data_IF_337511570765
#
_entry.id   IF_337511570765
#
_cell.length_a   1.000
_cell.length_b   1.000
_cell.length_c   1.000
_cell.angle_alpha   90.00
_cell.angle_beta   90.00
_cell.angle_gamma   90.00
#
_symmetry.space_group_name_H-M   'P 1'
#
loop_
_entity.id
_entity.type
_entity.pdbx_description
1 polymer ?
#
# COMPACT_ATOMS: atom_id res chain seq x y z
N UNK A 1 8.13 4.53 24.73
CA UNK A 1 9.43 4.48 24.64
C UNK A 1 9.16 6.33 23.37
N UNK A 2 9.68 7.26 23.55
CA UNK A 2 9.92 8.63 23.37
C UNK A 2 10.60 8.46 22.26
N UNK A 3 10.95 8.62 21.45
CA UNK A 3 11.69 8.85 19.73
C UNK A 3 12.39 10.27 20.28
N UNK A 4 13.83 10.16 20.17
CA UNK A 4 14.66 11.20 19.95
C UNK A 4 15.86 11.43 19.00
N UNK A 5 15.95 12.03 18.04
CA UNK A 5 17.04 12.02 17.36
C UNK A 5 18.21 12.31 17.54
N UNK A 6 19.41 11.44 17.47
CA UNK A 6 20.35 11.34 18.03
C UNK A 6 21.40 12.86 17.59
N UNK A 7 21.25 13.09 16.47
CA UNK A 7 22.11 14.02 15.38
C UNK A 7 21.10 14.66 15.51
N UNK A 8 21.36 16.50 15.64
CA UNK A 8 20.65 17.53 14.73
C UNK A 8 21.67 18.35 14.38
N UNK A 9 21.18 19.03 13.05
CA UNK A 9 22.15 20.17 12.79
C UNK A 9 21.70 21.26 12.44
N UNK A 10 21.67 22.37 13.59
CA UNK A 10 20.42 23.45 13.18
C UNK A 10 21.23 24.12 11.52
N UNK A 11 22.01 24.08 11.33
CA UNK A 11 22.90 24.75 9.82
C UNK A 11 22.74 24.29 8.88
N UNK A 12 22.45 22.94 9.00
CA UNK A 12 22.03 22.30 7.45
C UNK A 12 20.05 22.58 7.70
N UNK A 13 19.81 22.75 8.89
CA UNK A 13 18.08 22.33 8.87
C UNK A 13 18.05 23.40 10.02
N UNK A 14 17.50 24.78 9.51
CA UNK A 14 17.64 25.66 11.03
C UNK A 14 16.35 25.68 11.15
N UNK A 15 15.28 25.32 11.15
CA UNK A 15 14.39 25.43 12.19
C UNK A 15 13.72 23.66 12.75
N UNK A 16 14.42 22.69 12.52
CA UNK A 16 14.13 21.57 12.84
C UNK A 16 15.56 20.58 13.38
N UNK A 17 16.72 20.66 12.59
CA UNK A 17 18.22 20.35 12.81
C UNK A 17 17.93 19.16 12.74
N UNK A 18 16.47 18.64 12.13
CA UNK A 18 16.91 17.23 11.45
C UNK A 18 17.28 16.63 10.44
N UNK A 19 18.48 16.15 10.04
CA UNK A 19 19.50 15.76 9.04
C UNK A 19 18.73 14.22 8.24
N UNK A 20 19.35 13.95 7.36
CA UNK A 20 18.72 12.39 6.76
C UNK A 20 19.33 11.30 7.67
N UNK A 21 19.91 11.62 8.70
CA UNK A 21 20.33 10.36 9.79
C UNK A 21 19.22 10.80 10.32
N UNK A 22 18.76 11.37 10.80
CA UNK A 22 17.56 11.61 11.97
C UNK A 22 16.49 10.81 11.23
N UNK A 23 15.77 11.27 10.15
CA UNK A 23 14.87 10.25 9.30
C UNK A 23 15.01 8.91 9.43
N UNK A 24 16.51 8.21 8.66
CA UNK A 24 16.81 7.08 8.67
C UNK A 24 16.49 6.38 10.11
N UNK A 25 17.10 7.34 11.35
CA UNK A 25 16.98 6.74 12.72
C UNK A 25 15.04 6.99 13.15
N UNK A 26 14.55 7.92 12.74
CA UNK A 26 12.95 7.98 13.26
C UNK A 26 12.34 6.43 12.20
N UNK A 27 12.29 6.07 10.84
CA UNK A 27 11.98 4.66 9.94
C UNK A 27 12.25 3.94 10.73
N UNK A 28 14.13 3.80 11.26
CA UNK A 28 13.80 2.79 12.12
C UNK A 28 13.09 2.52 13.33
N UNK A 29 13.03 3.32 14.02
CA UNK A 29 12.26 3.28 15.14
C UNK A 29 10.81 2.66 15.14
N UNK A 30 10.43 3.79 13.91
CA UNK A 30 9.22 3.19 13.59
C UNK A 30 9.00 1.62 13.51
N UNK A 31 9.17 1.20 12.55
CA UNK A 31 9.93 -0.06 12.08
C UNK A 31 9.97 -0.94 13.45
N UNK A 32 10.89 -1.07 14.10
CA UNK A 32 11.21 -1.68 15.64
C UNK A 32 9.60 -1.72 16.33
N UNK A 33 9.12 -0.39 16.34
CA UNK A 33 7.45 -0.24 16.84
C UNK A 33 6.50 -1.53 16.46
N UNK A 34 6.78 -2.00 14.99
CA UNK A 34 5.70 -2.62 14.30
C UNK A 34 6.21 -4.44 14.05
N UNK A 35 7.50 -4.13 13.89
CA UNK A 35 8.52 -5.67 14.08
C UNK A 35 8.49 -6.13 15.45
N UNK A 36 8.90 -5.34 16.59
CA UNK A 36 8.98 -6.35 17.90
C UNK A 36 7.23 -6.89 18.02
N UNK A 37 6.10 -6.47 17.75
CA UNK A 37 5.00 -7.38 17.21
C UNK A 37 4.69 -8.78 16.11
N UNK A 38 5.97 -9.06 15.44
CA UNK A 38 6.04 -9.92 14.29
C UNK A 38 6.88 -10.72 15.11
N UNK A 39 6.13 -12.40 15.14
CA UNK A 39 7.02 -13.42 16.11
C UNK A 39 7.38 -14.47 14.95
N UNK A 40 7.07 -14.51 13.60
CA UNK A 40 7.48 -15.27 12.71
C UNK A 40 7.63 -14.82 11.35
N UNK A 41 8.47 -14.80 10.33
CA UNK A 41 9.59 -14.10 9.58
C UNK A 41 7.73 -14.32 8.33
N UNK A 42 6.83 -15.56 8.49
CA UNK A 42 5.82 -15.80 7.78
C UNK A 42 4.89 -14.79 8.05
N UNK A 43 4.78 -14.49 9.05
CA UNK A 43 3.48 -13.73 9.64
C UNK A 43 3.40 -12.16 8.83
N UNK A 44 2.01 -12.29 8.28
CA UNK A 44 1.42 -10.46 8.58
C UNK A 44 2.20 -9.64 9.22
N UNK A 45 2.29 -8.39 8.94
CA UNK A 45 2.17 -7.26 9.83
C UNK A 45 0.31 -7.00 10.37
N UNK A 46 0.52 -7.44 11.43
CA UNK A 46 -0.99 -7.55 12.34
C UNK A 46 -0.86 -6.86 13.52
N UNK A 47 -1.23 -5.93 13.61
CA UNK A 47 -0.82 -4.44 15.16
C UNK A 47 -1.24 -5.71 16.09
N UNK A 48 -1.50 -5.64 17.45
CA UNK A 48 -2.03 -6.41 18.15
C UNK A 48 -3.01 -4.87 19.23
N UNK A 49 -4.49 -5.81 18.95
CA UNK A 49 -5.41 -4.33 19.23
C UNK A 49 -6.09 -5.39 20.73
N UNK A 50 -7.11 -4.32 21.00
CA UNK A 50 -8.14 -4.92 22.13
C UNK A 50 -9.20 -5.00 21.29
N UNK A 51 -9.78 -6.27 21.20
CA UNK A 51 -10.67 -6.81 20.15
C UNK A 51 -12.46 -6.10 20.15
N UNK A 52 -12.57 -5.61 21.96
CA UNK A 52 -13.93 -4.99 22.76
C UNK A 52 -13.76 -3.40 21.64
N UNK A 53 -12.61 -2.89 21.28
CA UNK A 53 -12.63 -1.45 21.25
C UNK A 53 -12.37 -0.79 19.69
N UNK A 54 -12.21 -2.05 19.15
CA UNK A 54 -12.22 -2.18 17.26
C UNK A 54 -13.54 -1.88 16.43
N UNK A 55 -13.02 -0.77 15.88
CA UNK A 55 -15.03 -0.60 14.74
C UNK A 55 -14.52 -1.66 13.37
N UNK A 56 -13.12 -1.68 13.06
CA UNK A 56 -13.40 -2.76 11.59
C UNK A 56 -11.42 -3.66 11.62
N UNK A 57 -11.98 -5.09 11.91
CA UNK A 57 -13.35 -5.70 11.43
C UNK A 57 -14.54 -5.41 12.50
N UNK A 58 -15.53 -5.00 12.06
CA UNK A 58 -16.60 -5.06 12.95
C UNK A 58 -17.33 -6.23 13.52
N UNK A 59 -17.19 -6.35 14.81
CA UNK A 59 -17.60 -7.39 15.44
C UNK A 59 -18.68 -8.08 15.05
N UNK A 60 -20.01 -7.29 14.84
CA UNK A 60 -21.30 -7.69 14.69
C UNK A 60 -21.87 -7.90 13.27
N UNK A 61 -20.60 -7.75 11.98
CA UNK A 61 -21.22 -8.19 11.18
C UNK A 61 -20.54 -9.45 10.69
N UNK A 62 -21.25 -10.00 9.53
CA UNK A 62 -21.19 -11.20 9.37
C UNK A 62 -19.68 -11.61 9.13
N UNK A 63 -19.69 -13.45 9.49
CA UNK A 63 -18.67 -14.05 9.21
C UNK A 63 -18.13 -13.66 8.09
N UNK A 64 -18.39 -13.38 6.70
CA UNK A 64 -18.25 -13.26 5.54
C UNK A 64 -17.56 -11.53 5.80
N UNK A 65 -18.27 -10.70 5.74
CA UNK A 65 -18.00 -9.49 6.22
C UNK A 65 -16.49 -9.16 6.82
N UNK A 66 -16.74 -10.07 7.71
CA UNK A 66 -15.53 -9.58 8.80
C UNK A 66 -14.33 -10.73 7.62
N UNK A 67 -14.04 -11.84 7.22
CA UNK A 67 -13.50 -12.52 6.62
C UNK A 67 -12.55 -11.08 5.52
N UNK A 68 -13.51 -10.60 4.79
CA UNK A 68 -12.98 -9.35 3.86
C UNK A 68 -12.64 -8.48 4.50
N UNK A 69 -13.25 -8.23 5.39
CA UNK A 69 -12.01 -6.71 6.56
C UNK A 69 -10.82 -7.36 6.72
N UNK A 70 -10.70 -8.57 7.41
CA UNK A 70 -9.58 -9.22 7.73
C UNK A 70 -8.29 -8.96 6.37
N UNK A 71 -8.70 -9.33 5.32
CA UNK A 71 -7.72 -9.34 4.23
C UNK A 71 -7.05 -8.07 3.86
N UNK A 72 -8.31 -7.10 4.25
CA UNK A 72 -8.10 -5.61 4.05
C UNK A 72 -6.99 -5.32 5.28
N UNK A 73 -7.00 -5.15 6.67
CA UNK A 73 -6.40 -5.23 7.37
C UNK A 73 -4.69 -5.79 7.10
N UNK A 74 -4.77 -7.02 6.52
CA UNK A 74 -3.70 -7.57 6.16
C UNK A 74 -2.68 -7.00 5.38
N UNK A 75 -3.73 -6.35 4.22
CA UNK A 75 -2.65 -5.60 3.24
C UNK A 75 -2.35 -4.37 3.37
N UNK A 76 -3.36 -3.80 4.27
CA UNK A 76 -3.15 -2.26 4.38
C UNK A 76 -1.96 -2.50 5.94
N UNK A 77 -1.96 -3.77 6.77
CA UNK A 77 -0.73 -3.66 7.48
C UNK A 77 0.53 -4.06 6.89
N UNK A 78 0.79 -4.42 6.00
CA UNK A 78 1.78 -4.60 4.65
C UNK A 78 2.06 -3.87 3.87
N UNK A 79 1.55 -2.75 3.39
CA UNK A 79 1.74 -1.28 2.65
C UNK A 79 1.73 -0.59 3.31
N UNK A 80 1.16 0.30 4.62
CA UNK A 80 1.29 1.29 5.39
C UNK A 80 2.82 0.92 6.07
N UNK A 81 3.09 0.08 6.53
CA UNK A 81 4.67 -0.56 6.90
C UNK A 81 5.44 -0.17 6.33
N UNK A 82 5.46 -0.89 4.85
CA UNK A 82 6.60 -0.41 3.33
C UNK A 82 6.01 0.80 2.91
N UNK A 83 5.34 1.63 3.03
CA UNK A 83 6.15 3.17 2.85
C UNK A 83 7.44 3.55 3.91
N UNK A 84 7.37 2.95 5.02
CA UNK A 84 8.55 3.06 5.99
C UNK A 84 9.72 2.73 5.30
N UNK A 85 9.27 1.71 5.37
CA UNK A 85 10.47 0.34 4.81
C UNK A 85 10.97 0.33 3.62
N UNK A 86 10.69 0.96 2.12
CA UNK A 86 10.60 1.08 0.74
C UNK A 86 11.81 1.91 0.93
N UNK A 87 11.84 3.59 1.31
CA UNK A 87 12.86 4.26 1.11
C UNK A 87 13.64 4.07 1.78
N UNK A 88 13.74 3.15 3.34
CA UNK A 88 14.91 3.11 3.98
C UNK A 88 16.02 1.62 3.04
N UNK A 89 14.88 0.31 2.95
CA UNK A 89 15.76 -0.65 2.11
C UNK A 89 16.38 -0.02 0.49
N UNK A 90 15.74 1.27 -0.20
CA UNK A 90 16.43 2.14 -1.03
C UNK A 90 17.55 2.43 -1.02
N UNK A 91 18.07 3.05 0.51
CA UNK A 91 18.78 3.69 0.91
C UNK A 91 20.14 2.83 1.94
N UNK A 92 19.27 1.34 2.26
CA UNK A 92 20.74 0.58 3.38
C UNK A 92 20.05 -1.07 2.86
N UNK A 93 20.47 -1.32 1.51
CA UNK A 93 20.05 -2.57 1.41
C UNK A 93 19.92 -3.60 2.40
N UNK A 94 21.23 -3.97 3.13
CA UNK A 94 20.91 -4.39 4.16
C UNK A 94 20.27 -4.54 5.74
N UNK A 95 19.47 -3.44 5.24
CA UNK A 95 18.30 -3.35 6.34
C UNK A 95 17.63 -4.03 7.49
N UNK A 96 18.09 -4.43 8.69
CA UNK A 96 16.93 -5.42 9.49
C UNK A 96 16.60 -4.92 10.59
N UNK A 97 15.72 -5.27 11.28
CA UNK A 97 14.80 -4.50 11.95
C UNK A 97 14.62 -6.00 13.24
N UNK A 98 14.89 -5.58 14.36
CA UNK A 98 14.15 -6.95 14.97
C UNK A 98 14.82 -8.37 14.63
N UNK A 99 15.57 -8.38 14.37
CA UNK A 99 16.45 -9.73 13.36
C UNK A 99 15.74 -9.76 12.03
N UNK A 100 14.98 -9.17 11.19
CA UNK A 100 14.39 -9.42 10.19
C UNK A 100 15.20 -8.96 9.46
N UNK A 101 15.35 -9.64 8.26
CA UNK A 101 16.04 -8.85 6.75
C UNK A 101 15.14 -8.19 6.02
N UNK A 102 14.87 -6.78 5.59
CA UNK A 102 13.49 -6.09 5.35
C UNK A 102 13.41 -6.17 4.20
N UNK A 103 14.41 -6.50 3.20
CA UNK A 103 14.04 -6.49 1.32
C UNK A 103 13.46 -7.91 1.72
N UNK A 104 13.76 -9.01 1.91
CA UNK A 104 13.02 -10.60 2.13
C UNK A 104 12.14 -10.57 2.88
N UNK A 105 11.53 -10.02 3.64
CA UNK A 105 10.29 -10.03 4.37
C UNK A 105 9.67 -9.37 3.60
N UNK A 106 9.53 -7.63 3.23
CA UNK A 106 8.75 -7.05 2.03
C UNK A 106 8.64 -8.01 0.77
N UNK A 107 9.57 -8.60 0.31
CA UNK A 107 9.77 -9.30 -1.12
C UNK A 107 8.46 -10.74 -0.72
N UNK A 108 9.30 -11.49 0.21
CA UNK A 108 8.07 -12.35 0.66
C UNK A 108 6.87 -12.14 0.92
N UNK A 109 6.38 -11.12 1.52
CA UNK A 109 4.77 -10.83 1.84
C UNK A 109 4.58 -10.32 0.90
N UNK A 110 4.73 -9.35 -0.08
CA UNK A 110 3.89 -8.82 -1.65
C UNK A 110 3.88 -9.94 -2.83
N UNK A 111 4.38 -11.58 -2.50
CA UNK A 111 4.53 -12.11 -3.57
C UNK A 111 3.49 -12.98 -2.85
N UNK A 112 3.11 -13.70 -1.57
CA UNK A 112 2.43 -14.14 -0.95
C UNK A 112 0.88 -13.04 -0.86
N UNK A 113 0.73 -12.45 -0.48
CA UNK A 113 -0.47 -11.24 -0.90
C UNK A 113 -1.39 -11.48 -2.33
N UNK A 114 -0.34 -11.63 -3.33
CA UNK A 114 -0.91 -11.44 -4.44
C UNK A 114 -0.95 -13.14 -5.14
N UNK A 115 -0.79 -14.21 -4.28
CA UNK A 115 -0.87 -15.29 -4.65
C UNK A 115 -1.78 -15.72 -4.35
N UNK A 116 -2.86 -16.44 -5.43
CA UNK A 116 -4.06 -17.53 -4.75
C UNK A 116 -3.66 -18.44 -4.51
N UNK A 117 -4.40 -18.97 -3.60
CA UNK A 117 -4.18 -20.59 -2.97
C UNK A 117 -3.23 -19.84 -1.28
N UNK A 118 -2.28 -18.89 -1.61
CA UNK A 118 -1.61 -18.72 -0.14
C UNK A 118 -2.71 -18.25 1.00
N UNK A 119 -2.10 -18.83 2.29
CA UNK A 119 -3.16 -18.24 3.56
C UNK A 119 -2.65 -16.84 3.68
N UNK A 120 -2.23 -15.68 2.83
CA UNK A 120 -2.17 -14.35 2.90
C UNK A 120 -2.84 -13.61 2.07
N UNK A 121 -3.38 -14.52 0.87
CA UNK A 121 -4.04 -14.09 -0.20
C UNK A 121 -5.19 -13.20 -0.09
N UNK A 122 -5.19 -12.22 -0.59
CA UNK A 122 -5.67 -10.77 -0.13
C UNK A 122 -7.32 -10.75 -1.14
N UNK A 123 -6.88 -11.39 -2.03
CA UNK A 123 -8.30 -11.78 -3.37
C UNK A 123 -8.20 -10.28 -4.29
N UNK A 124 -8.36 -10.87 -5.82
CA UNK A 124 -8.21 -9.82 -6.96
C UNK A 124 -9.38 -8.65 -6.35
N UNK A 125 -9.65 -8.12 -7.69
CA UNK A 125 -11.13 -7.29 -7.32
C UNK A 125 -12.54 -8.07 -7.65
N UNK A 126 -12.51 -8.80 -8.36
CA UNK A 126 -13.29 -10.04 -8.91
C UNK A 126 -13.70 -10.79 -7.81
N UNK A 127 -12.74 -11.91 -6.94
CA UNK A 127 -12.80 -12.09 -5.85
C UNK A 127 -13.60 -11.37 -4.93
N UNK A 128 -13.59 -10.10 -4.68
CA UNK A 128 -14.07 -9.21 -3.57
C UNK A 128 -15.60 -9.37 -4.03
N UNK A 129 -15.52 -9.12 -5.22
CA UNK A 129 -16.65 -8.54 -5.86
C UNK A 129 -17.80 -10.00 -5.42
N UNK A 130 -17.52 -11.33 -6.06
CA UNK A 130 -17.48 -12.76 -5.36
C UNK A 130 -18.15 -12.53 -3.95
N UNK A 131 -17.09 -12.50 -3.37
CA UNK A 131 -17.61 -12.49 -1.42
C UNK A 131 -18.53 -11.88 -1.01
N UNK A 132 -18.56 -10.69 -1.46
CA UNK A 132 -19.54 -9.30 -0.81
C UNK A 132 -20.49 -9.38 -1.86
N UNK A 133 -21.00 -9.64 -3.04
CA UNK A 133 -22.23 -10.12 -3.66
C UNK A 133 -22.26 -8.43 -4.30
N UNK A 134 -21.68 -7.83 -3.81
CA UNK A 134 -21.47 -6.25 -4.90
C UNK A 134 -21.44 -6.08 -6.27
N UNK A 135 -22.70 -5.82 -6.74
CA UNK A 135 -22.83 -5.71 -8.27
C UNK A 135 -22.41 -4.19 -8.31
N UNK A 136 -22.83 -2.76 -7.53
CA UNK A 136 -22.57 -1.88 -7.87
C UNK A 136 -21.61 -1.92 -8.43
N UNK A 137 -21.99 -0.91 -10.11
CA UNK A 137 -20.18 -0.43 -11.06
C UNK A 137 -19.65 0.26 -10.00
N UNK A 138 -19.65 1.37 -8.79
CA UNK A 138 -19.19 2.14 -8.08
C UNK A 138 -18.46 1.53 -7.11
N UNK A 139 -18.73 0.74 -7.08
CA UNK A 139 -17.92 -0.37 -5.45
C UNK A 139 -16.83 -0.04 -5.74
N UNK A 140 -15.95 0.51 -4.86
CA UNK A 140 -14.80 0.31 -4.45
C UNK A 140 -13.96 -0.77 -3.14
N UNK A 141 -13.44 -1.39 -3.06
CA UNK A 141 -12.97 -1.93 -2.03
C UNK A 141 -11.45 -0.86 -1.53
N UNK A 142 -10.89 -1.46 -0.11
CA UNK A 142 -9.81 -0.66 0.76
C UNK A 142 -8.48 -1.70 0.19
N UNK A 143 -8.60 -2.12 -0.48
CA UNK A 143 -7.66 -2.99 -1.53
C UNK A 143 -7.33 -2.21 -2.41
N UNK A 144 -8.12 -1.58 -3.20
CA UNK A 144 -7.53 -0.27 -4.33
C UNK A 144 -6.91 0.60 -4.04
N UNK A 145 -6.65 1.36 -2.56
CA UNK A 145 -5.98 2.14 -2.25
C UNK A 145 -4.95 1.47 -1.80
N UNK A 146 -4.89 0.18 -1.32
CA UNK A 146 -3.32 -0.37 -0.99
C UNK A 146 -2.73 -1.13 -2.45
N UNK A 147 -3.53 -1.25 -3.52
CA UNK A 147 -2.43 -1.65 -4.38
C UNK A 147 -1.83 -0.44 -4.79
N UNK A 148 -2.23 0.80 -5.05
CA UNK A 148 -1.26 2.40 -5.28
C UNK A 148 0.03 2.49 -4.05
N UNK A 149 -0.56 1.87 -3.03
CA UNK A 149 0.44 2.11 -1.76
C UNK A 149 1.19 0.87 -2.46
N UNK A 150 1.27 -0.22 -2.50
CA UNK A 150 2.03 -1.02 -3.19
C UNK A 150 3.54 -1.00 -4.12
N UNK A 151 2.42 -0.38 -5.36
CA UNK A 151 3.15 0.20 -6.72
C UNK A 151 3.90 1.38 -6.04
N UNK A 152 3.70 2.02 -5.20
CA UNK A 152 4.68 3.39 -4.88
C UNK A 152 5.94 2.40 -4.07
N UNK A 153 5.75 2.09 -3.37
CA UNK A 153 7.27 1.10 -2.39
C UNK A 153 7.73 0.03 -3.43
N UNK A 154 7.24 -0.48 -4.06
CA UNK A 154 7.62 -1.39 -5.39
C UNK A 154 8.47 -0.42 -5.97
N UNK A 155 8.37 0.83 -6.14
CA UNK A 155 9.41 1.66 -7.72
C UNK A 155 10.12 1.86 -6.49
N UNK A 156 9.85 2.76 -5.72
CA UNK A 156 10.97 3.17 -4.80
C UNK A 156 11.84 2.21 -4.07
N UNK A 157 11.83 0.72 -4.04
CA UNK A 157 12.62 -0.14 -3.73
C UNK A 157 12.86 -1.11 -4.58
N UNK A 158 12.72 -0.54 -6.02
CA UNK A 158 12.85 -1.33 -6.90
C UNK A 158 13.80 -2.31 -7.22
N UNK A 159 15.15 -2.15 -7.47
CA UNK A 159 16.11 -2.78 -7.19
C UNK A 159 16.32 -3.85 -6.73
N UNK A 160 16.47 -3.62 -5.26
CA UNK A 160 16.12 -4.59 -3.79
C UNK A 160 15.27 -5.68 -3.70
N UNK A 161 14.09 -5.00 -4.44
CA UNK A 161 12.61 -5.96 -4.39
C UNK A 161 11.86 -6.36 -5.87
N UNK A 162 11.01 -5.18 -6.60
CA UNK A 162 11.27 -5.67 -8.27
C UNK A 162 11.34 -6.44 -8.74
N UNK A 163 13.15 -5.79 -8.55
CA UNK A 163 13.59 -6.48 -9.90
C UNK A 163 14.49 -7.37 -9.85
N UNK A 164 14.17 -8.01 -8.09
CA UNK A 164 14.76 -9.47 -7.75
C UNK A 164 13.74 -10.46 -8.06
N UNK A 165 12.52 -10.32 -8.32
CA UNK A 165 11.21 -11.30 -8.68
C UNK A 165 11.80 -12.13 -9.52
N UNK A 166 11.41 -13.44 -9.99
CA UNK A 166 11.63 -14.33 -11.51
C UNK A 166 9.89 -13.53 -12.13
N UNK A 167 10.40 -13.93 -13.45
CA UNK A 167 9.53 -13.32 -14.64
C UNK A 167 7.63 -14.07 -13.59
N UNK A 168 7.71 -14.98 -13.68
CA UNK A 168 6.98 -15.55 -13.08
C UNK A 168 6.05 -14.90 -11.58
N UNK A 169 7.13 -14.59 -10.99
CA UNK A 169 6.44 -14.08 -9.89
C UNK A 169 5.82 -12.37 -10.06
N UNK A 170 6.69 -11.95 -11.25
CA UNK A 170 6.11 -10.81 -11.37
C UNK A 170 4.87 -10.71 -11.93
N UNK A 171 4.54 -11.98 -13.04
CA UNK A 171 3.53 -11.79 -13.68
C UNK A 171 2.25 -12.23 -12.66
N UNK A 172 2.43 -13.09 -11.47
CA UNK A 172 1.67 -13.07 -10.57
C UNK A 172 1.10 -11.92 -10.01
N UNK A 173 2.08 -11.42 -9.53
CA UNK A 173 1.79 -9.88 -8.87
C UNK A 173 1.75 -8.83 -9.91
N UNK A 174 1.99 -8.69 -11.05
CA UNK A 174 1.15 -7.95 -12.40
C UNK A 174 -0.38 -8.34 -12.53
N UNK A 175 -0.33 -9.30 -12.54
CA UNK A 175 -1.83 -9.97 -12.38
C UNK A 175 -2.85 -9.61 -11.52
N UNK A 176 -2.41 -9.56 -10.29
CA UNK A 176 -3.09 -9.25 -9.44
C UNK A 176 -3.25 -7.25 -9.09
N UNK A 177 -2.47 -6.72 -9.67
CA UNK A 177 -2.30 -5.50 -10.02
C UNK A 177 -3.78 -4.79 -10.88
N UNK A 178 -3.53 -5.66 -11.99
CA UNK A 178 -4.38 -5.29 -13.17
C UNK A 178 -5.43 -5.42 -12.75
N UNK A 179 -6.08 -6.63 -12.00
CA UNK A 179 -7.45 -6.32 -11.36
C UNK A 179 -7.97 -5.66 -10.61
N UNK A 180 -7.21 -4.90 -9.92
CA UNK A 180 -7.00 -3.41 -9.53
C UNK A 180 -7.64 -1.84 -10.51
N UNK A 181 -6.17 -2.04 -11.20
CA UNK A 181 -5.96 -1.36 -12.21
C UNK A 181 -6.73 -0.94 -13.24
N UNK A 182 -7.72 -1.72 -13.50
CA UNK A 182 -8.55 -1.74 -14.43
C UNK A 182 -10.29 -1.64 -13.98
N UNK A 183 -10.26 -2.05 -12.78
CA UNK A 183 -11.52 -2.04 -12.02
C UNK A 183 -12.58 -0.05 -12.06
N UNK A 184 -13.34 -0.82 -11.35
CA UNK A 184 -14.33 0.10 -11.34
C UNK A 184 -14.07 0.50 -9.96
N UNK A 185 -14.02 2.20 -9.88
CA UNK A 185 -13.88 3.33 -8.97
C UNK A 185 -14.90 4.17 -8.74
N UNK A 186 -14.72 4.90 -7.43
CA UNK A 186 -15.91 5.89 -7.08
C UNK A 186 -15.01 7.19 -7.75
N UNK A 187 -16.15 8.07 -8.63
CA UNK A 187 -15.83 9.05 -9.17
C UNK A 187 -15.06 10.61 -8.92
N UNK A 188 -13.90 9.90 -7.94
CA UNK A 188 -13.25 10.97 -6.81
C UNK A 188 -11.94 10.98 -7.02
N UNK A 189 -10.79 11.39 -6.21
CA UNK A 189 -9.14 11.05 -5.90
C UNK A 189 -9.04 9.82 -6.40
N UNK A 190 -9.90 8.73 -5.69
CA UNK A 190 -9.35 7.07 -6.02
C UNK A 190 -9.12 6.66 -7.35
N UNK A 191 -9.64 7.42 -8.57
CA UNK A 191 -9.25 7.50 -9.90
C UNK A 191 -7.53 7.56 -10.24
N UNK A 192 -6.77 8.17 -9.15
CA UNK A 192 -5.61 8.70 -9.21
C UNK A 192 -4.50 7.04 -8.48
N UNK A 193 -5.35 6.21 -7.48
CA UNK A 193 -5.44 5.12 -7.09
C UNK A 193 -5.00 4.06 -8.66
N UNK A 194 -5.86 4.22 -9.27
CA UNK A 194 -6.41 2.73 -10.73
C UNK A 194 -4.73 3.68 -11.38
N UNK A 195 -4.74 4.69 -11.73
CA UNK A 195 -4.04 5.68 -12.31
C UNK A 195 -2.59 5.03 -11.97
N UNK A 196 -2.04 5.12 -10.66
CA UNK A 196 -0.70 4.35 -10.34
C UNK A 196 -0.91 3.12 -10.76
N UNK A 197 -1.55 2.13 -10.45
CA UNK A 197 -1.24 1.04 -10.55
C UNK A 197 -1.21 1.04 -12.50
N UNK A 198 -1.62 1.29 -13.27
CA UNK A 198 -1.44 1.30 -14.40
C UNK A 198 -0.08 2.24 -14.88
N UNK A 199 -0.09 3.08 -14.48
CA UNK A 199 1.38 3.23 -14.88
C UNK A 199 2.55 2.42 -14.43
N UNK A 200 2.66 1.98 -13.22
CA UNK A 200 3.42 0.73 -13.02
C UNK A 200 3.32 -0.04 -13.63
N UNK A 201 2.51 -0.97 -13.75
CA UNK A 201 2.43 -1.72 -14.91
C UNK A 201 2.93 -1.66 -16.36
N UNK A 202 2.80 -0.56 -17.09
CA UNK A 202 2.87 -0.10 -18.06
C UNK A 202 4.58 0.29 -18.54
N UNK A 203 5.08 0.84 -17.20
CA UNK A 203 6.60 0.79 -16.99
C UNK A 203 7.53 -0.51 -16.68
N UNK A 204 6.60 -1.41 -16.53
CA UNK A 204 7.14 -2.75 -16.32
C UNK A 204 6.89 -3.64 -17.59
N UNK A 205 6.21 -2.97 -18.65
CA UNK A 205 5.82 -3.77 -19.92
C UNK A 205 5.14 -4.31 -20.09
N UNK A 206 3.97 -4.76 -18.88
CA UNK A 206 2.65 -5.08 -18.95
C UNK A 206 1.63 -4.21 -19.70
N UNK A 207 0.61 -4.99 -20.16
CA UNK A 207 -0.68 -4.10 -21.42
C UNK A 207 -1.35 -3.33 -20.65
N UNK A 208 -2.08 -2.19 -20.92
CA UNK A 208 -2.87 -1.61 -20.31
C UNK A 208 -4.10 -0.76 -20.88
N UNK A 209 -5.00 -1.22 -20.68
CA UNK A 209 -6.38 -0.24 -21.00
C UNK A 209 -6.26 1.66 -21.19
N UNK A 210 -5.83 1.85 -22.07
CA UNK A 210 -5.22 3.27 -22.75
C UNK A 210 -6.47 3.97 -22.61
N UNK A 211 -7.80 3.19 -22.71
CA UNK A 211 -8.78 4.32 -22.98
C UNK A 211 -9.13 4.62 -21.37
N UNK A 212 -9.31 3.60 -20.21
CA UNK A 212 -9.63 3.69 -18.96
C UNK A 212 -8.65 4.61 -18.42
N UNK A 213 -7.03 4.71 -18.86
CA UNK A 213 -5.94 5.97 -18.26
C UNK A 213 -6.52 7.25 -18.96
N UNK A 214 -6.98 7.32 -19.73
CA UNK A 214 -7.20 8.08 -20.76
C UNK A 214 -9.08 9.01 -19.54
N UNK A 215 -9.77 8.26 -19.85
CA UNK A 215 -11.18 8.73 -18.85
C UNK A 215 -10.09 9.32 -17.60
N UNK A 216 -10.06 8.05 -16.45
CA UNK A 216 -9.71 8.69 -15.46
C UNK A 216 -8.68 10.16 -15.18
N UNK A 217 -7.93 10.28 -16.52
CA UNK A 217 -7.26 11.68 -16.43
C UNK A 217 -7.80 12.51 -16.66
N UNK A 218 -8.77 12.72 -17.57
CA UNK A 218 -9.81 14.07 -18.09
C UNK A 218 -11.04 14.18 -16.79
N UNK A 219 -11.00 13.22 -16.24
CA UNK A 219 -12.24 13.80 -14.99
C UNK A 219 -11.04 13.98 -14.21
N UNK A 220 -9.91 13.83 -14.26
CA UNK A 220 -9.11 14.42 -12.62
C UNK A 220 -8.78 15.70 -13.39
N UNK A 221 -8.61 15.87 -14.45
CA UNK A 221 -8.25 17.39 -14.96
C UNK A 221 -9.78 18.18 -14.62
N UNK A 222 -10.87 17.46 -14.57
CA UNK A 222 -12.34 18.15 -14.82
C UNK A 222 -12.38 18.76 -12.82
N UNK A 223 -11.38 18.25 -11.83
CA UNK A 223 -11.98 18.66 -10.53
C UNK A 223 -11.06 19.50 -10.41
N UNK A 224 -10.35 20.34 -11.03
CA UNK A 224 -9.28 21.45 -10.95
C UNK A 224 -9.84 22.46 -10.83
N UNK A 225 -9.71 23.21 -9.62
CA UNK A 225 -10.35 23.85 -8.87
C UNK A 225 -10.04 25.87 -9.14
N UNK A 226 -7.99 25.93 -9.67
CA UNK A 226 -7.81 26.39 -9.76
C UNK A 226 -6.86 27.54 -8.81
N UNK A 227 -5.76 27.67 -8.76
CA UNK A 227 -4.53 28.26 -7.75
C UNK A 227 -3.84 26.83 -7.47
N UNK A 228 -3.65 25.49 -8.21
CA UNK A 228 -3.45 24.86 -7.86
C UNK A 228 -4.24 23.34 -6.90
N UNK A 229 -5.05 24.04 -6.40
CA UNK A 229 -6.22 22.89 -6.14
C UNK A 229 -7.09 22.31 -7.14
N UNK A 230 -7.12 20.88 -6.17
CA UNK A 230 -8.25 20.38 -7.08
C UNK A 230 -9.65 19.97 -5.94
N UNK A 231 -10.39 19.33 -6.32
CA UNK A 231 -11.49 18.80 -5.84
C UNK A 231 -12.09 17.41 -5.48
N UNK A 232 -12.27 16.84 -4.19
CA UNK A 232 -12.11 15.68 -4.24
C UNK A 232 -13.44 14.57 -5.10
N UNK A 233 -13.73 14.89 -6.13
CA UNK A 233 -14.23 14.41 -7.43
C UNK A 233 -15.25 15.90 -7.67
N UNK A 234 -16.34 15.34 -7.78
CA UNK A 234 -17.52 16.67 -8.31
C UNK A 234 -18.23 17.58 -6.72
N UNK A 235 -17.63 17.33 -5.91
CA UNK A 235 -18.39 17.85 -4.68
C UNK A 235 -16.79 18.88 -4.24
N UNK A 236 -17.04 20.18 -3.37
CA UNK A 236 -16.12 20.26 -2.47
C UNK A 236 -15.95 19.71 -1.33
N UNK A 237 -15.41 18.17 -1.15
CA UNK A 237 -14.48 18.00 0.39
C UNK A 237 -13.65 18.33 0.80
N UNK A 238 -14.07 18.43 2.21
CA UNK A 238 -12.75 18.58 3.05
C UNK A 238 -12.68 17.79 3.96
N UNK A 239 -11.78 16.80 3.48
CA UNK A 239 -11.08 15.75 4.33
C UNK A 239 -11.26 16.10 5.67
N UNK A 240 -11.73 15.67 6.64
CA UNK A 240 -11.64 16.30 8.40
C UNK A 240 -10.66 15.74 8.70
#
# INVERSE_FOLDING_TARGET
>A
MKFEPKTLDFDLSPYTGLTRESWLEAGRYLLEGIFQNIDDFQKPVVMPRKETEITYPHLKDSQEAQAVQRTAEVFEGLTRSFFIAAPMIGNLPDLTVCGYPMAEYYKNQVLRVCTRGDALYVGTYEDQQEITGHTDPYRTFQQTVETCALVICLWVSKKQIWDTYTQAEKDVIAGFLESYAHASTVPQNWRLFNMLDMAFLHMEGYPIQKDIMRDHAQAILAYYAGDGWYRDGHSFDYYK
#
